data_IF_176264406979
#
_entry.id   IF_176264406979
#
_cell.length_a   1.000
_cell.length_b   1.000
_cell.length_c   1.000
_cell.angle_alpha   90.00
_cell.angle_beta   90.00
_cell.angle_gamma   90.00
#
_symmetry.space_group_name_H-M   'P 1'
#
loop_
_entity.id
_entity.type
_entity.pdbx_description
1 polymer ?
#
# COMPACT_ATOMS: atom_id res chain seq x y z
N UNK A 1 6.43 7.06 -15.23
CA UNK A 1 5.63 7.88 -15.70
C UNK A 1 5.43 9.05 -14.58
N UNK A 2 5.73 10.83 -14.47
CA UNK A 2 5.36 11.58 -13.79
C UNK A 2 4.31 11.90 -12.80
N UNK A 3 3.05 11.38 -13.88
CA UNK A 3 2.09 11.05 -12.93
C UNK A 3 1.65 11.39 -11.61
N UNK A 4 2.74 9.81 -11.23
CA UNK A 4 2.67 9.57 -10.19
C UNK A 4 3.31 9.80 -9.08
N UNK A 5 4.44 11.31 -9.27
CA UNK A 5 5.36 11.78 -8.59
C UNK A 5 4.91 12.07 -7.60
N UNK A 6 3.44 12.95 -7.52
CA UNK A 6 3.21 13.62 -6.27
C UNK A 6 2.48 12.45 -5.26
N UNK A 7 2.25 11.03 -6.11
CA UNK A 7 1.43 10.17 -4.49
C UNK A 7 3.23 9.35 -4.01
N UNK A 8 4.18 9.44 -4.99
CA UNK A 8 5.52 8.43 -4.39
C UNK A 8 6.53 9.22 -3.27
N UNK A 9 6.01 10.74 -3.82
CA UNK A 9 6.51 12.26 -2.67
C UNK A 9 5.97 11.94 -1.54
N UNK A 10 4.45 11.63 -1.09
CA UNK A 10 3.81 11.04 -0.19
C UNK A 10 3.97 10.09 0.77
N UNK A 11 4.33 9.00 -0.15
CA UNK A 11 4.58 7.43 0.25
C UNK A 11 6.05 7.42 0.40
N UNK A 12 7.01 8.29 0.37
CA UNK A 12 8.19 8.29 1.09
C UNK A 12 8.02 8.82 1.99
N UNK A 13 7.34 10.09 2.60
CA UNK A 13 7.20 11.03 3.75
C UNK A 13 6.33 9.56 4.54
N UNK A 14 5.37 9.29 4.46
CA UNK A 14 4.74 8.18 5.27
C UNK A 14 5.73 7.35 5.61
N UNK A 15 6.60 6.39 4.87
CA UNK A 15 7.39 5.53 5.03
C UNK A 15 8.50 6.02 6.64
N UNK A 16 8.86 7.45 5.91
CA UNK A 16 10.29 8.52 7.06
C UNK A 16 9.46 8.35 8.15
N UNK A 17 8.31 8.93 8.51
CA UNK A 17 8.00 9.47 9.86
C UNK A 17 7.09 7.86 10.49
N UNK A 18 6.89 6.75 9.74
CA UNK A 18 7.03 5.19 10.43
C UNK A 18 8.02 4.80 10.86
N UNK A 19 9.29 4.97 9.86
CA UNK A 19 10.65 4.57 10.71
C UNK A 19 11.07 5.51 11.47
N UNK A 20 11.12 6.55 11.89
CA UNK A 20 11.35 7.68 12.91
C UNK A 20 10.28 7.16 14.16
N UNK A 21 8.92 6.77 14.35
CA UNK A 21 8.29 6.71 14.76
C UNK A 21 8.95 5.08 15.75
N UNK A 22 9.15 4.03 14.88
CA UNK A 22 9.15 2.76 15.11
C UNK A 22 8.61 1.98 14.67
N UNK A 23 7.60 2.50 14.13
CA UNK A 23 6.31 1.79 13.25
C UNK A 23 6.73 0.74 12.22
N UNK A 24 7.50 1.35 11.74
CA UNK A 24 8.09 0.09 9.92
C UNK A 24 9.40 -0.02 10.42
N UNK A 25 9.71 -0.94 9.41
CA UNK A 25 11.64 -1.45 9.77
C UNK A 25 12.33 -0.28 9.33
N UNK A 26 13.30 -0.36 10.24
CA UNK A 26 14.28 0.51 9.78
C UNK A 26 15.29 0.25 9.34
N UNK A 27 15.84 -1.00 8.98
CA UNK A 27 16.75 -1.48 8.15
C UNK A 27 17.28 -1.31 6.91
N UNK A 28 15.70 -0.92 6.26
CA UNK A 28 15.71 -0.32 4.80
C UNK A 28 15.72 1.21 5.02
N UNK A 29 16.62 2.15 3.73
CA UNK A 29 16.83 3.39 3.96
C UNK A 29 15.09 3.78 3.40
N UNK A 30 14.24 4.85 3.90
CA UNK A 30 13.17 4.97 3.41
C UNK A 30 12.69 5.07 2.00
N UNK A 31 13.69 5.78 1.51
CA UNK A 31 13.34 6.21 -0.25
C UNK A 31 13.49 4.94 -0.94
N UNK A 32 14.46 3.96 -0.26
CA UNK A 32 14.19 2.43 -1.06
C UNK A 32 13.33 1.53 -0.37
N UNK A 33 12.51 1.58 0.56
CA UNK A 33 11.24 0.75 1.07
C UNK A 33 10.19 1.31 0.55
N UNK A 34 10.25 2.25 0.25
CA UNK A 34 8.92 3.33 -0.67
C UNK A 34 8.86 3.29 -1.95
N UNK A 35 10.00 2.50 -2.76
CA UNK A 35 9.98 2.18 -3.98
C UNK A 35 9.41 0.76 -3.82
N UNK A 36 9.55 -0.18 -2.58
CA UNK A 36 9.73 -1.28 -3.18
C UNK A 36 8.21 -1.82 -2.73
N UNK A 37 7.53 -0.70 -1.47
CA UNK A 37 6.37 -0.89 -1.35
C UNK A 37 4.94 -0.42 -2.42
N UNK A 38 5.51 0.83 -3.85
CA UNK A 38 4.83 0.90 -4.71
C UNK A 38 5.29 -0.63 -6.08
N UNK A 39 6.53 -0.83 -6.18
CA UNK A 39 6.86 -1.76 -7.17
C UNK A 39 5.64 -2.77 -6.86
N UNK A 40 5.61 -3.55 -5.08
CA UNK A 40 5.06 -4.75 -4.59
C UNK A 40 3.34 -4.06 -5.21
N UNK A 41 2.99 -3.21 -5.07
CA UNK A 41 1.25 -2.91 -5.37
C UNK A 41 1.17 -3.01 -6.51
N UNK A 42 2.18 -2.50 -7.34
CA UNK A 42 2.44 -2.06 -8.83
C UNK A 42 2.02 -4.04 -9.31
N UNK A 43 2.92 -4.78 -8.67
CA UNK A 43 3.21 -6.06 -9.08
C UNK A 43 1.68 -6.98 -8.82
N UNK A 44 1.27 -6.77 -7.30
CA UNK A 44 0.38 -7.24 -7.12
C UNK A 44 -1.23 -6.63 -8.52
N UNK A 45 -1.27 -5.64 -8.27
CA UNK A 45 -2.43 -4.61 -9.87
C UNK A 45 -1.77 -5.74 -10.93
N UNK A 46 -1.06 -6.00 -11.49
CA UNK A 46 -0.59 -6.60 -12.64
C UNK A 46 -1.31 -8.14 -13.06
N UNK A 47 -0.66 -8.94 -11.46
CA UNK A 47 -0.78 -10.33 -11.03
C UNK A 47 -2.64 -10.18 -11.29
N UNK A 48 -3.00 -9.56 -10.68
CA UNK A 48 -4.73 -9.10 -10.40
C UNK A 48 -5.14 -9.02 -11.39
N UNK A 49 -4.65 -8.48 -12.32
CA UNK A 49 -5.35 -8.18 -14.34
C UNK A 49 -5.04 -9.79 -15.02
N UNK A 50 -3.79 -9.86 -14.60
CA UNK A 50 -3.68 -11.53 -15.34
C UNK A 50 -4.11 -12.58 -15.14
N UNK A 51 -4.88 -12.72 -13.94
CA UNK A 51 -5.18 -13.87 -12.99
C UNK A 51 -7.00 -13.46 -12.49
N UNK A 52 -7.24 -12.86 -12.84
CA UNK A 52 -8.81 -12.32 -12.88
C UNK A 52 -9.21 -12.36 -11.80
N UNK A 53 -8.21 -11.69 -10.47
CA UNK A 53 -8.98 -11.78 -9.65
C UNK A 53 -9.66 -10.12 -8.95
N UNK A 54 -10.58 -10.52 -8.42
CA UNK A 54 -11.78 -9.70 -8.36
C UNK A 54 -11.12 -8.49 -7.49
N UNK A 55 -11.53 -7.23 -7.48
CA UNK A 55 -11.31 -5.76 -7.13
C UNK A 55 -10.93 -5.98 -5.60
N UNK A 56 -12.11 -6.62 -4.91
CA UNK A 56 -11.76 -6.29 -3.79
C UNK A 56 -10.68 -7.46 -3.22
N UNK A 57 -10.54 -8.66 -3.51
CA UNK A 57 -9.27 -9.45 -3.77
C UNK A 57 -7.89 -8.85 -3.56
N UNK A 58 -7.77 -8.22 -5.52
CA UNK A 58 -6.41 -7.27 -5.40
C UNK A 58 -6.52 -6.14 -4.48
N UNK A 59 -7.27 -5.44 -4.05
CA UNK A 59 -7.13 -4.38 -2.81
C UNK A 59 -6.45 -4.98 -1.75
N UNK A 60 -7.11 -6.09 -0.80
CA UNK A 60 -6.50 -7.12 0.21
C UNK A 60 -4.83 -7.22 -0.39
N UNK A 61 -4.73 -7.87 -1.21
CA UNK A 61 -3.48 -8.03 -1.56
C UNK A 61 -2.31 -7.18 -1.66
N UNK A 62 -3.04 -6.31 -1.99
CA UNK A 62 -1.90 -5.23 -2.57
C UNK A 62 -2.20 -4.49 -0.53
N UNK A 63 -2.66 -4.41 -0.30
CA UNK A 63 -2.31 -3.79 1.37
C UNK A 63 -1.56 -5.11 2.60
N UNK A 64 -2.01 -6.55 2.11
CA UNK A 64 -1.02 -7.12 2.72
C UNK A 64 0.62 -7.27 2.07
N UNK A 65 0.85 -6.74 0.63
CA UNK A 65 1.80 -7.04 -0.09
C UNK A 65 2.69 -5.20 0.92
N UNK A 66 1.76 -4.52 0.82
CA UNK A 66 2.51 -3.33 1.45
C UNK A 66 3.06 -3.68 2.88
N UNK A 67 2.10 -4.00 3.93
CA UNK A 67 2.33 -4.94 5.43
C UNK A 67 3.47 -5.58 5.30
N UNK A 68 3.66 -6.41 4.52
CA UNK A 68 4.58 -7.02 5.13
C UNK A 68 6.00 -6.43 4.27
N UNK A 69 6.33 -5.78 3.45
CA UNK A 69 7.34 -5.19 3.26
C UNK A 69 7.86 -4.19 3.81
N UNK A 70 6.61 -3.61 4.70
CA UNK A 70 6.78 -2.44 5.91
C UNK A 70 7.56 -3.50 7.38
N UNK A 71 7.24 -4.71 7.28
CA UNK A 71 8.00 -5.77 8.46
C UNK A 71 6.72 -6.47 8.98
N UNK A 72 6.14 -6.50 8.90
CA UNK A 72 4.33 -6.73 9.82
C UNK A 72 4.89 -8.62 8.73
N UNK A 73 4.50 -9.44 9.95
CA UNK A 73 4.04 -10.66 9.65
C UNK A 73 2.70 -10.87 8.81
N UNK A 74 2.18 -11.67 8.26
CA UNK A 74 0.98 -12.50 7.52
C UNK A 74 0.26 -12.33 8.06
N UNK A 75 0.51 -12.42 9.63
CA UNK A 75 -0.91 -13.00 10.85
C UNK A 75 -1.60 -11.81 11.37
N UNK A 76 -0.17 -10.87 12.04
CA UNK A 76 -0.53 -9.37 12.03
C UNK A 76 -0.94 -9.00 11.10
N UNK A 77 -0.66 -8.81 9.81
CA UNK A 77 -0.77 -7.72 8.68
C UNK A 77 -3.02 -8.27 8.07
N UNK A 78 -3.03 -9.39 8.66
CA UNK A 78 -4.31 -10.06 8.76
C UNK A 78 -5.48 -9.50 9.88
N UNK A 79 -4.66 -9.40 10.50
CA UNK A 79 -5.50 -9.00 11.68
C UNK A 79 -5.80 -7.66 12.15
N UNK A 80 -4.23 -6.59 11.14
CA UNK A 80 -4.53 -5.37 11.07
C UNK A 80 -5.44 -4.53 10.66
N UNK A 81 -5.95 -4.88 8.93
CA UNK A 81 -6.72 -5.10 8.14
C UNK A 81 -7.79 -5.82 8.35
N UNK A 82 -8.65 -6.60 9.33
CA UNK A 82 -9.46 -6.91 10.08
C UNK A 82 -9.87 -5.94 10.98
N UNK A 83 -9.11 -5.70 11.68
CA UNK A 83 -9.45 -4.55 12.76
C UNK A 83 -9.78 -3.25 12.47
N UNK A 84 -9.32 -2.94 10.78
CA UNK A 84 -9.26 -1.39 10.71
C UNK A 84 -10.17 -1.32 8.77
N UNK A 85 -11.22 -1.02 9.03
CA UNK A 85 -12.33 -1.21 8.58
C UNK A 85 -12.29 -0.13 7.20
N UNK A 86 -10.90 0.98 7.38
CA UNK A 86 -11.01 2.24 6.32
C UNK A 86 -9.50 1.83 5.27
N UNK A 87 -9.01 0.17 5.98
CA UNK A 87 -8.03 -0.27 4.93
C UNK A 87 -9.28 -1.22 4.05
N UNK A 88 -9.50 -1.18 4.32
CA UNK A 88 -10.88 -2.41 3.22
C UNK A 88 -11.54 -1.53 2.34
N UNK A 89 -11.60 -1.82 1.34
CA UNK A 89 -12.24 -1.08 -0.03
C UNK A 89 -13.42 -0.10 0.06
N UNK A 90 -12.97 1.20 0.57
CA UNK A 90 -13.63 2.18 0.43
C UNK A 90 -14.33 2.17 -0.90
N UNK A 91 -16.05 2.24 -1.00
CA UNK A 91 -16.49 2.78 -2.60
C UNK A 91 -15.92 3.61 -3.58
N UNK A 92 -15.77 3.80 -4.64
CA UNK A 92 -14.44 4.90 -4.80
C UNK A 92 -15.35 5.90 -4.83
N UNK A 93 -14.75 6.86 -4.14
CA UNK A 93 -15.06 8.62 -4.16
C UNK A 93 -14.99 8.89 -5.21
N UNK A 94 -16.58 9.29 -5.96
CA UNK A 94 -17.29 9.75 -7.00
C UNK A 94 -16.67 11.23 -6.79
N UNK A 95 -15.18 11.76 -7.67
CA UNK A 95 -15.24 13.11 -7.33
C UNK A 95 -16.34 13.69 -8.29
N UNK A 96 -17.49 14.42 -7.23
CA UNK A 96 -18.43 14.98 -8.25
C UNK A 96 -17.34 16.28 -9.17
N UNK A 97 -17.75 15.71 -10.34
CA UNK A 97 -16.91 16.67 -11.43
C UNK A 97 -17.52 17.92 -11.24
N UNK A 98 -16.30 18.58 -10.58
CA UNK A 98 -16.67 20.16 -10.15
C UNK A 98 -16.05 21.02 -11.42
N UNK A 99 -17.36 21.10 -12.08
CA UNK A 99 -17.43 22.89 -12.95
C UNK A 99 -17.02 22.74 -14.02
#
# INVERSE_FOLDING_TARGET
>A
GTELAPLRAELQRVVERGIEAGELRGDIPAPTLARLIEGGALAVLDEATRSDIGRAEGHSLVILTALALCGLDWRAAGELIAATPELREAAPRVTEAAS
#
